data_IF_883839837469
#
_entry.id   IF_883839837469
#
_cell.length_a   1.000
_cell.length_b   1.000
_cell.length_c   1.000
_cell.angle_alpha   90.00
_cell.angle_beta   90.00
_cell.angle_gamma   90.00
#
_symmetry.space_group_name_H-M   'P 1'
#
loop_
_entity.id
_entity.type
_entity.pdbx_description
1 polymer ?
#
# COMPACT_ATOMS: atom_id res chain seq x y z
N UNK A 1 -6.02 36.33 16.00
CA UNK A 1 -6.85 35.85 14.81
C UNK A 1 -6.68 34.20 14.96
N UNK A 2 -7.15 33.28 15.47
CA UNK A 2 -6.97 32.13 14.82
C UNK A 2 -7.20 31.66 13.74
N UNK A 3 -6.43 31.40 12.93
CA UNK A 3 -6.89 31.25 11.17
C UNK A 3 -7.73 29.80 11.68
N UNK A 4 -8.57 29.18 11.33
CA UNK A 4 -9.66 28.07 11.02
C UNK A 4 -9.28 27.65 10.13
N UNK A 5 -8.00 26.66 10.18
CA UNK A 5 -7.74 25.47 9.23
C UNK A 5 -8.75 24.76 9.07
N UNK A 6 -9.37 24.51 7.86
CA UNK A 6 -10.37 24.16 7.69
C UNK A 6 -10.16 22.38 8.05
N UNK A 7 -10.85 21.50 8.46
CA UNK A 7 -10.35 20.05 8.85
C UNK A 7 -10.36 19.44 7.53
N UNK A 8 -9.38 19.31 7.43
CA UNK A 8 -8.44 18.84 6.16
C UNK A 8 -8.63 17.30 5.77
N UNK A 9 -9.61 16.57 6.79
CA UNK A 9 -10.56 15.47 6.91
C UNK A 9 -11.55 15.28 6.51
N UNK A 10 -12.17 15.08 5.39
CA UNK A 10 -13.59 14.64 5.06
C UNK A 10 -14.15 14.02 5.82
N UNK A 11 -15.11 14.52 6.54
CA UNK A 11 -15.98 13.19 7.13
C UNK A 11 -16.45 12.15 6.23
N UNK A 12 -16.75 11.25 6.54
CA UNK A 12 -17.68 10.30 6.07
C UNK A 12 -18.86 10.26 6.73
N UNK A 13 -20.56 10.40 6.25
CA UNK A 13 -21.98 10.00 6.70
C UNK A 13 -21.22 8.84 7.65
N UNK A 14 -22.35 8.84 8.71
CA UNK A 14 -21.75 7.34 9.38
C UNK A 14 -22.87 6.44 8.64
N UNK A 15 -23.87 6.80 8.40
CA UNK A 15 -24.62 5.60 7.60
C UNK A 15 -24.34 5.47 5.80
N UNK A 16 -22.95 5.84 5.50
CA UNK A 16 -22.61 5.75 4.06
C UNK A 16 -22.25 4.17 3.73
N UNK A 17 -22.68 3.81 2.62
CA UNK A 17 -22.69 1.93 2.34
C UNK A 17 -20.87 2.26 2.49
N UNK A 18 -19.92 3.04 2.16
CA UNK A 18 -17.90 3.09 2.84
C UNK A 18 -18.42 3.29 4.04
N UNK A 19 -18.90 3.84 4.63
CA UNK A 19 -18.11 3.64 5.92
C UNK A 19 -18.67 2.33 7.08
N UNK A 20 -19.45 1.77 6.61
CA UNK A 20 -20.33 0.54 7.02
C UNK A 20 -19.08 -0.43 6.68
N UNK A 21 -18.77 -0.69 5.35
CA UNK A 21 -17.65 -1.02 4.81
C UNK A 21 -16.47 -1.05 5.99
N UNK A 22 -16.02 0.12 5.91
CA UNK A 22 -14.56 0.06 6.44
C UNK A 22 -14.81 -0.31 7.75
N UNK A 23 -15.75 0.06 8.83
CA UNK A 23 -15.96 -0.80 9.88
C UNK A 23 -16.53 -1.95 10.14
N UNK A 24 -16.90 -2.54 9.26
CA UNK A 24 -16.98 -3.84 9.13
C UNK A 24 -15.32 -4.85 8.24
N UNK A 25 -14.85 -4.08 8.20
CA UNK A 25 -13.22 -4.71 8.07
C UNK A 25 -11.77 -3.93 9.22
N UNK A 26 -12.67 -3.04 9.99
CA UNK A 26 -11.47 -2.19 10.86
C UNK A 26 -11.23 -3.40 12.20
N UNK A 27 -10.11 -3.20 12.40
CA UNK A 27 -9.74 -4.01 13.85
C UNK A 27 -9.26 -3.19 15.05
N UNK A 28 -10.09 -3.32 16.06
CA UNK A 28 -9.72 -2.62 17.49
C UNK A 28 -8.23 -1.94 17.44
N UNK A 29 -7.76 -2.68 16.76
CA UNK A 29 -6.04 -2.45 17.06
C UNK A 29 -5.27 -1.81 16.06
N UNK A 30 -6.14 -1.55 15.04
CA UNK A 30 -5.77 -0.63 13.53
C UNK A 30 -6.81 -0.35 12.90
N UNK A 31 -6.95 1.32 13.70
CA UNK A 31 -7.84 1.96 13.17
C UNK A 31 -7.32 3.14 12.18
N UNK A 32 -7.47 2.36 11.00
CA UNK A 32 -7.07 2.87 9.78
C UNK A 32 -6.89 1.97 8.42
N UNK A 33 -7.16 2.50 7.11
CA UNK A 33 -6.73 1.94 5.68
C UNK A 33 -6.11 2.91 4.97
N UNK A 34 -5.21 2.56 3.83
CA UNK A 34 -5.08 3.10 2.94
C UNK A 34 -5.32 2.32 1.56
N UNK A 35 -6.67 3.50 1.41
CA UNK A 35 -7.01 2.67 -0.32
C UNK A 35 -6.37 3.40 -1.86
N UNK A 36 -6.15 2.74 -2.44
CA UNK A 36 -5.86 2.86 -3.97
C UNK A 36 -5.98 2.52 -4.66
N UNK A 37 -6.42 3.17 -5.47
CA UNK A 37 -6.67 2.56 -7.35
C UNK A 37 -5.21 2.86 -7.75
N UNK A 38 -4.64 1.27 -8.61
CA UNK A 38 -3.71 0.89 -9.29
C UNK A 38 -4.07 0.53 -10.33
N UNK A 39 -3.20 1.97 -11.15
CA UNK A 39 -3.40 2.20 -12.72
C UNK A 39 -2.41 1.60 -13.62
N UNK A 40 -1.34 0.95 -12.94
CA UNK A 40 -0.35 0.78 -13.30
C UNK A 40 -0.11 -0.49 -14.78
N UNK A 41 0.58 -0.41 -15.34
CA UNK A 41 0.37 -1.21 -17.00
C UNK A 41 0.25 -2.77 -16.80
N UNK A 42 -0.92 -3.16 -17.42
CA UNK A 42 -0.82 -4.87 -17.51
C UNK A 42 0.28 -5.74 -17.33
N UNK A 43 1.59 -5.30 -18.12
CA UNK A 43 2.91 -6.15 -18.00
C UNK A 43 3.53 -5.64 -16.61
N UNK A 44 3.34 -4.73 -16.37
CA UNK A 44 4.07 -4.46 -14.61
C UNK A 44 3.75 -5.55 -13.69
N UNK A 45 2.00 -5.33 -13.67
CA UNK A 45 1.57 -5.74 -12.12
C UNK A 45 1.48 -7.48 -12.83
N UNK A 46 1.73 -7.65 -14.33
CA UNK A 46 1.78 -9.35 -14.40
C UNK A 46 3.30 -9.71 -13.97
N UNK A 47 4.60 -8.96 -14.49
CA UNK A 47 5.30 -9.33 -14.05
C UNK A 47 5.91 -9.58 -12.58
N UNK A 48 5.32 -7.94 -11.91
CA UNK A 48 5.29 -8.27 -10.60
C UNK A 48 4.62 -9.13 -9.66
N UNK A 49 3.24 -10.17 -10.16
CA UNK A 49 3.26 -11.36 -9.68
C UNK A 49 3.99 -12.18 -10.01
N UNK A 50 4.25 -12.61 -11.19
CA UNK A 50 5.22 -13.59 -11.78
C UNK A 50 6.65 -13.75 -10.98
N UNK A 51 7.18 -12.37 -10.47
CA UNK A 51 8.48 -12.51 -9.45
C UNK A 51 7.95 -12.86 -8.04
N UNK A 52 6.68 -12.11 -7.54
CA UNK A 52 6.02 -13.02 -6.27
C UNK A 52 5.98 -14.24 -6.27
N UNK A 53 4.90 -15.03 -7.24
CA UNK A 53 4.77 -16.49 -7.46
C UNK A 53 6.40 -17.15 -7.62
N UNK A 54 7.37 -16.67 -7.90
CA UNK A 54 8.49 -17.46 -7.96
C UNK A 54 9.39 -17.52 -6.59
N UNK A 55 9.29 -16.28 -5.91
CA UNK A 55 9.85 -16.25 -4.89
C UNK A 55 8.97 -17.26 -3.86
N UNK A 56 7.72 -17.21 -3.68
CA UNK A 56 6.99 -18.02 -3.38
C UNK A 56 7.02 -19.70 -3.58
N UNK A 57 7.15 -19.74 -4.77
CA UNK A 57 7.30 -21.38 -5.35
C UNK A 57 9.02 -21.61 -4.46
N UNK A 58 9.85 -21.06 -4.45
CA UNK A 58 11.15 -21.03 -4.00
C UNK A 58 10.82 -21.49 -2.76
N UNK A 59 10.56 -20.22 -1.53
CA UNK A 59 10.32 -20.49 -0.31
C UNK A 59 10.01 -22.38 -0.14
N UNK A 60 8.38 -21.79 -0.77
CA UNK A 60 7.90 -23.72 -0.58
C UNK A 60 8.63 -24.31 -0.79
N UNK A 61 9.32 -24.73 -2.20
CA UNK A 61 10.13 -25.58 -2.07
C UNK A 61 11.49 -25.94 -1.01
N UNK A 62 12.10 -24.51 -1.04
CA UNK A 62 13.32 -24.87 0.27
C UNK A 62 12.82 -25.27 1.58
N UNK A 63 11.56 -24.39 2.16
CA UNK A 63 10.34 -25.55 3.30
C UNK A 63 10.65 -26.72 2.93
N UNK A 64 9.97 -28.04 1.66
CA UNK A 64 9.53 -28.89 1.58
C UNK A 64 11.32 -29.45 2.19
N UNK A 65 12.39 -29.47 1.05
CA UNK A 65 13.15 -30.14 1.42
C UNK A 65 13.91 -29.61 2.59
N UNK A 66 13.85 -28.37 3.08
CA UNK A 66 14.43 -28.84 4.64
C UNK A 66 13.64 -29.24 5.19
N UNK A 67 12.19 -29.61 5.58
CA UNK A 67 12.01 -30.20 6.34
C UNK A 67 12.25 -32.24 5.95
N UNK A 68 11.98 -32.35 4.52
CA UNK A 68 12.49 -33.59 4.53
C UNK A 68 13.90 -34.25 4.86
N UNK A 69 14.84 -33.12 4.80
CA UNK A 69 15.91 -32.98 5.19
C UNK A 69 16.59 -33.55 6.50
N UNK A 70 15.18 -32.96 7.66
CA UNK A 70 15.84 -32.66 8.74
C UNK A 70 14.95 -34.16 9.32
N UNK A 71 13.86 -34.33 9.09
CA UNK A 71 13.45 -36.22 9.15
C UNK A 71 14.31 -37.33 8.73
N UNK A 72 14.86 -36.83 7.20
CA UNK A 72 15.83 -38.14 7.16
C UNK A 72 16.96 -37.90 8.11
N UNK A 73 17.70 -36.89 8.91
CA UNK A 73 18.73 -36.75 9.29
C UNK A 73 18.44 -37.36 10.88
N UNK A 74 16.84 -37.00 11.08
CA UNK A 74 16.64 -37.67 12.41
C UNK A 74 16.34 -39.50 12.56
N UNK A 75 16.14 -39.39 11.20
CA UNK A 75 15.86 -41.17 10.91
C UNK A 75 17.20 -41.84 11.20
N UNK A 76 17.98 -41.17 10.51
CA UNK A 76 20.00 -42.12 10.12
C UNK A 76 20.91 -41.14 11.72
N UNK A 77 20.29 -40.61 12.56
CA UNK A 77 20.92 -40.70 13.80
C UNK A 77 21.61 -41.88 14.90
N UNK A 78 22.77 -41.93 14.87
CA UNK A 78 23.58 -42.68 15.35
C UNK A 78 23.74 -42.13 16.89
N UNK A 79 23.00 -41.96 17.66
CA UNK A 79 23.26 -41.09 18.84
C UNK A 79 22.37 -42.12 19.77
N UNK A 80 22.42 -42.47 21.23
CA UNK A 80 21.60 -42.60 22.48
C UNK A 80 20.62 -42.44 22.57
N UNK A 81 19.32 -43.43 22.87
CA UNK A 81 18.07 -43.53 22.47
C UNK A 81 17.21 -42.06 23.00
N UNK A 82 17.77 -41.93 24.68
CA UNK A 82 17.16 -40.99 25.79
C UNK A 82 17.40 -39.44 25.03
N UNK A 83 19.12 -39.03 24.43
CA UNK A 83 19.77 -38.15 24.11
C UNK A 83 18.75 -37.91 22.90
N UNK A 84 19.27 -38.66 22.08
CA UNK A 84 18.14 -38.45 20.40
C UNK A 84 16.80 -38.43 20.61
N UNK A 85 16.14 -38.59 21.53
CA UNK A 85 14.95 -38.18 21.94
C UNK A 85 14.94 -36.77 22.05
N UNK A 86 15.33 -36.38 22.80
CA UNK A 86 15.37 -34.88 23.35
C UNK A 86 15.89 -33.79 22.40
N UNK A 87 16.84 -33.97 22.41
CA UNK A 87 17.55 -33.30 20.87
C UNK A 87 16.82 -33.35 19.83
N UNK A 88 16.03 -34.04 19.19
CA UNK A 88 15.39 -34.25 17.90
C UNK A 88 13.49 -33.51 18.35
N UNK A 89 13.05 -33.53 19.39
CA UNK A 89 12.13 -32.90 19.68
C UNK A 89 12.47 -31.68 19.93
N UNK A 90 13.38 -31.17 20.57
CA UNK A 90 13.69 -29.61 20.82
C UNK A 90 14.05 -29.10 19.55
N UNK A 91 14.17 -29.47 18.48
CA UNK A 91 15.30 -29.24 17.54
C UNK A 91 13.83 -29.16 16.36
N UNK A 92 12.91 -30.18 16.51
CA UNK A 92 11.91 -30.24 15.44
C UNK A 92 11.06 -29.09 15.69
N UNK A 93 10.82 -28.92 17.05
CA UNK A 93 9.58 -27.90 17.31
C UNK A 93 10.22 -26.48 17.08
N UNK A 94 11.46 -26.38 16.95
CA UNK A 94 12.06 -24.91 16.39
C UNK A 94 11.86 -25.21 15.10
N UNK A 95 12.47 -25.80 14.22
CA UNK A 95 12.62 -25.87 13.08
C UNK A 95 10.78 -25.94 12.41
N UNK A 96 10.17 -26.66 13.00
CA UNK A 96 8.41 -26.33 12.78
C UNK A 96 7.90 -24.94 13.22
N UNK A 97 8.24 -24.66 14.01
CA UNK A 97 8.00 -23.11 14.53
C UNK A 97 8.58 -22.27 13.66
N UNK A 98 9.39 -22.03 13.23
CA UNK A 98 10.37 -21.07 12.21
C UNK A 98 9.36 -21.77 10.76
N UNK A 99 8.73 -22.81 10.45
CA UNK A 99 8.60 -23.04 9.19
C UNK A 99 6.78 -22.33 9.39
N UNK A 100 6.50 -22.78 10.25
CA UNK A 100 4.89 -22.45 10.47
C UNK A 100 4.97 -20.72 10.13
N UNK A 101 5.74 -19.74 10.75
CA UNK A 101 5.95 -18.16 10.70
C UNK A 101 6.33 -17.99 9.69
N UNK A 102 7.17 -18.95 8.73
CA UNK A 102 7.73 -18.43 7.17
C UNK A 102 5.89 -18.94 6.48
N UNK A 103 5.41 -19.80 6.17
CA UNK A 103 4.56 -20.09 5.75
C UNK A 103 3.07 -18.95 6.17
N UNK A 104 3.00 -18.72 7.27
CA UNK A 104 1.89 -18.09 7.77
C UNK A 104 2.35 -16.56 7.22
N UNK A 105 3.59 -15.78 7.27
CA UNK A 105 3.74 -14.83 6.85
C UNK A 105 4.19 -14.37 4.83
N UNK A 106 4.03 -15.21 4.28
CA UNK A 106 4.39 -15.29 2.98
C UNK A 106 3.78 -15.88 1.88
N UNK A 107 3.60 -17.20 2.39
CA UNK A 107 2.78 -18.67 1.39
C UNK A 107 1.69 -18.37 1.61
N UNK A 108 0.83 -18.27 2.71
CA UNK A 108 -0.45 -18.39 3.05
C UNK A 108 -1.40 -16.80 2.26
N UNK A 109 -0.70 -15.63 2.81
CA UNK A 109 -1.55 -14.77 2.30
C UNK A 109 -1.12 -14.73 0.53
N UNK A 110 -0.22 -15.04 -0.07
CA UNK A 110 0.03 -15.08 -1.41
C UNK A 110 -0.45 -15.89 -2.06
N UNK A 111 -1.16 -17.17 -1.74
CA UNK A 111 -1.61 -17.78 -2.26
C UNK A 111 -3.38 -17.65 -2.25
N UNK A 112 -3.86 -17.57 -1.13
CA UNK A 112 -5.43 -17.55 -0.88
C UNK A 112 -5.46 -15.85 -1.30
N UNK A 113 -4.98 -14.66 -1.07
CA UNK A 113 -5.19 -13.48 -1.31
C UNK A 113 -4.58 -13.32 -2.76
N UNK A 114 -3.89 -13.20 -3.36
CA UNK A 114 -2.94 -12.84 -4.20
C UNK A 114 -3.36 -13.79 -5.44
N UNK A 115 -3.01 -14.49 -5.24
CA UNK A 115 -3.40 -15.70 -6.58
C UNK A 115 -4.73 -16.13 -6.54
N UNK A 116 -5.56 -16.25 -5.51
CA UNK A 116 -7.14 -15.91 -5.57
C UNK A 116 -7.48 -14.91 -5.96
N UNK A 117 -7.49 -13.71 -6.14
CA UNK A 117 -7.83 -12.68 -6.86
C UNK A 117 -7.74 -12.22 -8.39
N UNK A 118 -6.43 -12.80 -8.51
CA UNK A 118 -6.22 -13.25 -9.94
C UNK A 118 -6.79 -14.05 -10.90
N UNK A 119 -7.07 -15.55 -9.79
CA UNK A 119 -8.06 -16.51 -10.74
C UNK A 119 -9.52 -16.41 -10.73
N UNK A 120 -9.72 -15.07 -9.61
CA UNK A 120 -11.40 -14.80 -9.50
C UNK A 120 -12.10 -13.58 -10.91
N UNK A 121 -10.85 -12.48 -10.33
CA UNK A 121 -10.98 -11.12 -10.91
C UNK A 121 -9.60 -11.14 -12.72
N UNK A 122 -9.14 -11.76 -12.82
CA UNK A 122 -7.94 -11.74 -13.69
C UNK A 122 -6.80 -10.12 -13.19
N UNK A 123 -6.42 -9.81 -14.11
CA UNK A 123 -5.81 -8.95 -14.72
C UNK A 123 -6.67 -7.28 -14.74
N UNK A 124 -6.81 -6.60 -13.74
CA UNK A 124 -7.41 -4.99 -14.61
C UNK A 124 -6.83 -4.34 -14.92
N UNK A 125 -7.22 -3.03 -15.55
CA UNK A 125 -6.30 -1.74 -15.60
C UNK A 125 -6.31 -1.11 -14.47
N UNK A 126 -7.55 -0.85 -14.23
CA UNK A 126 -8.01 -0.45 -12.73
C UNK A 126 -7.72 -1.47 -11.12
N UNK A 127 -6.93 -1.46 -10.52
CA UNK A 127 -7.19 -2.31 -9.00
C UNK A 127 -7.39 -1.75 -7.95
N UNK A 128 -8.39 -2.37 -7.12
CA UNK A 128 -7.90 -1.47 -5.81
C UNK A 128 -7.41 -2.14 -4.67
N UNK A 129 -6.57 -1.51 -4.39
CA UNK A 129 -5.43 -2.07 -3.06
C UNK A 129 -5.57 -1.53 -1.73
N UNK A 130 -6.58 -2.54 -0.86
CA UNK A 130 -6.73 -1.61 0.44
C UNK A 130 -5.68 -2.16 1.69
N UNK A 131 -4.84 -1.16 2.31
CA UNK A 131 -3.78 -1.93 3.17
C UNK A 131 -3.97 -1.00 4.86
N UNK A 132 -4.14 -2.24 5.05
CA UNK A 132 -3.47 -2.08 6.74
C UNK A 132 -2.34 -1.19 7.57
N UNK A 133 -2.73 -0.72 8.09
CA UNK A 133 -1.43 -0.10 9.27
C UNK A 133 -0.70 -0.97 10.18
N UNK A 134 0.42 -1.11 10.56
CA UNK A 134 0.96 -2.45 11.24
C UNK A 134 0.44 -2.04 12.80
N UNK A 135 0.32 -3.19 13.15
CA UNK A 135 -0.22 -3.75 14.80
C UNK A 135 0.42 -2.36 15.39
N UNK A 136 1.90 -2.52 15.41
CA UNK A 136 2.52 -2.04 16.62
C UNK A 136 2.75 -0.43 16.44
N UNK A 137 2.52 -0.14 15.07
CA UNK A 137 2.34 1.49 14.63
C UNK A 137 0.87 2.42 14.68
N UNK A 138 0.65 1.98 15.98
CA UNK A 138 -0.47 2.75 16.47
C UNK A 138 -0.02 4.40 15.68
N UNK A 139 -1.19 4.81 14.40
CA UNK A 139 -1.49 6.06 14.59
C UNK A 139 -1.44 6.86 15.36
N UNK A 140 -1.63 6.97 16.73
CA UNK A 140 -2.08 7.54 17.54
C UNK A 140 -0.85 8.10 18.68
N UNK A 141 0.06 8.62 17.97
CA UNK A 141 0.53 9.52 18.61
C UNK A 141 0.42 10.81 18.83
N UNK A 142 -1.42 10.62 19.61
CA UNK A 142 -1.83 11.62 20.00
C UNK A 142 -1.11 12.95 20.23
N UNK A 143 0.17 12.95 21.03
CA UNK A 143 0.85 14.23 21.19
C UNK A 143 1.81 15.15 19.99
N UNK A 144 1.61 14.39 18.90
CA UNK A 144 2.15 15.20 17.41
C UNK A 144 0.98 16.36 16.73
N UNK A 145 1.87 17.19 16.33
CA UNK A 145 0.87 18.32 15.92
C UNK A 145 0.06 17.63 14.15
N UNK A 146 -1.08 17.84 14.25
CA UNK A 146 -1.89 17.85 13.09
C UNK A 146 -0.95 17.91 11.53
N UNK A 147 -0.28 18.75 11.79
CA UNK A 147 0.45 18.66 10.28
C UNK A 147 1.65 17.80 9.67
N UNK A 148 2.56 17.67 11.25
CA UNK A 148 3.36 16.38 11.49
C UNK A 148 2.72 15.33 11.54
N UNK A 149 1.57 14.79 11.71
CA UNK A 149 0.81 13.40 11.53
C UNK A 149 0.49 13.60 10.15
N UNK A 150 -0.39 14.42 9.37
CA UNK A 150 -0.30 14.13 8.33
C UNK A 150 0.63 14.13 6.93
N UNK A 151 1.66 14.92 7.59
CA UNK A 151 3.41 14.58 6.65
C UNK A 151 3.76 13.26 7.24
N UNK A 152 3.15 12.76 7.96
CA UNK A 152 4.27 11.31 8.44
C UNK A 152 3.15 10.25 7.85
N UNK A 153 2.01 10.57 8.40
CA UNK A 153 1.01 9.53 7.36
C UNK A 153 1.20 9.47 5.70
N UNK A 154 1.37 10.92 5.34
CA UNK A 154 1.62 10.73 3.65
C UNK A 154 2.60 10.21 3.34
N UNK A 155 4.01 10.37 4.10
CA UNK A 155 5.27 9.45 3.87
C UNK A 155 4.83 7.56 4.11
N UNK A 156 4.50 7.89 4.74
CA UNK A 156 4.05 6.36 5.28
C UNK A 156 3.15 5.60 4.07
N UNK A 157 2.16 6.13 3.99
CA UNK A 157 1.10 5.87 2.64
C UNK A 157 2.51 5.96 1.39
N UNK A 158 2.69 7.00 0.92
CA UNK A 158 3.69 6.90 -0.51
C UNK A 158 4.82 5.77 -0.40
N UNK A 159 5.36 5.40 0.57
CA UNK A 159 6.14 4.34 0.92
C UNK A 159 5.69 2.85 0.50
N UNK A 160 4.08 2.79 1.45
CA UNK A 160 3.30 1.63 1.15
C UNK A 160 3.04 1.34 -0.15
N UNK A 161 3.28 2.50 -0.72
CA UNK A 161 2.33 2.27 -2.22
C UNK A 161 3.18 2.19 -3.52
N UNK A 162 4.81 2.36 -3.50
CA UNK A 162 5.76 2.25 -4.09
C UNK A 162 5.96 0.66 -4.49
N UNK A 163 5.48 0.11 -5.61
CA UNK A 163 5.87 -1.10 -5.92
C UNK A 163 7.00 -1.40 -6.18
N UNK A 164 7.68 -0.58 -6.22
CA UNK A 164 9.81 -0.87 -6.46
C UNK A 164 10.32 -1.55 -4.98
N UNK A 165 9.43 -0.37 -3.48
CA UNK A 165 10.08 -0.95 -1.97
C UNK A 165 9.30 -1.89 -1.91
N UNK A 166 7.75 -2.51 -2.26
CA UNK A 166 6.98 -3.30 -2.32
C UNK A 166 7.77 -4.56 -2.39
N UNK A 167 8.03 -5.01 -3.53
CA UNK A 167 9.02 -5.91 -4.12
C UNK A 167 10.50 -6.24 -3.95
N UNK A 168 11.09 -4.96 -3.90
CA UNK A 168 12.50 -5.36 -3.39
C UNK A 168 13.33 -5.21 -2.40
N UNK A 169 12.48 -5.09 -1.68
CA UNK A 169 12.96 -4.68 0.06
C UNK A 169 11.97 -6.34 0.58
N UNK A 170 13.26 -7.37 0.31
CA UNK A 170 13.30 -8.58 1.03
C UNK A 170 12.66 -8.53 3.01
N UNK A 171 13.62 -7.76 3.69
CA UNK A 171 13.49 -6.98 4.61
C UNK A 171 12.17 -6.80 5.09
N UNK A 172 11.60 -5.60 3.99
CA UNK A 172 10.23 -5.34 4.41
C UNK A 172 9.37 -6.03 4.59
N UNK A 173 9.27 -7.40 4.09
CA UNK A 173 8.70 -8.35 4.64
C UNK A 173 8.69 -8.99 5.82
N UNK A 174 9.63 -9.03 6.52
CA UNK A 174 9.37 -9.54 7.84
C UNK A 174 9.44 -8.04 8.83
N UNK A 175 9.58 -6.73 8.19
CA UNK A 175 9.42 -5.98 9.03
C UNK A 175 8.10 -5.61 10.00
N UNK A 176 8.09 -5.20 10.89
CA UNK A 176 6.94 -4.29 11.75
C UNK A 176 6.00 -3.29 11.39
N UNK A 177 7.05 -2.88 10.28
CA UNK A 177 6.21 -1.59 9.94
C UNK A 177 5.95 -1.70 8.60
N UNK A 178 5.51 -2.58 8.35
CA UNK A 178 5.25 -2.65 6.89
C UNK A 178 3.34 -2.82 6.31
N UNK A 179 3.15 -2.12 5.49
CA UNK A 179 1.37 -2.11 5.52
C UNK A 179 1.26 -3.27 4.42
N UNK A 180 -0.01 -4.27 4.72
CA UNK A 180 -0.06 -5.52 4.79
C UNK A 180 -1.16 -5.23 3.58
N UNK A 181 -1.19 -5.77 2.93
CA UNK A 181 -2.71 -5.87 1.95
C UNK A 181 -3.98 -6.57 2.25
N UNK A 182 -5.24 -6.28 2.66
CA UNK A 182 -6.05 -6.64 3.48
C UNK A 182 -7.13 -7.34 2.15
N UNK A 183 -6.94 -8.49 1.71
CA UNK A 183 -7.62 -9.29 0.46
C UNK A 183 -8.66 -9.29 0.90
N UNK A 184 -9.22 -9.55 2.32
CA UNK A 184 -11.01 -9.40 2.92
C UNK A 184 -11.78 -8.55 2.19
N UNK A 185 -10.39 -7.45 2.48
CA UNK A 185 -11.70 -6.13 2.37
C UNK A 185 -11.92 -5.72 0.93
N UNK A 186 -10.41 -5.75 0.06
CA UNK A 186 -10.30 -5.72 -1.30
C UNK A 186 -11.36 -6.83 -2.01
N UNK A 187 -11.92 -7.70 -2.02
CA UNK A 187 -12.63 -8.97 -2.10
C UNK A 187 -14.01 -8.45 -1.94
N UNK A 188 -14.36 -7.66 -0.78
CA UNK A 188 -15.84 -7.45 -0.34
C UNK A 188 -15.86 -5.77 -1.35
N UNK A 189 -14.82 -4.87 -1.28
CA UNK A 189 -14.92 -3.83 -1.96
C UNK A 189 -15.20 -3.86 -3.45
N UNK A 190 -14.75 -5.39 -4.04
CA UNK A 190 -14.79 -4.97 -5.21
C UNK A 190 -16.28 -6.09 -5.59
N UNK A 191 -17.14 -6.57 -4.32
CA UNK A 191 -18.85 -7.39 -4.55
C UNK A 191 -19.49 -5.59 -4.60
N UNK A 192 -19.24 -5.13 -3.76
CA UNK A 192 -19.94 -3.74 -2.96
C UNK A 192 -19.81 -3.19 -4.75
N UNK A 193 -19.00 -2.65 -5.10
CA UNK A 193 -18.75 -1.82 -6.57
C UNK A 193 -19.59 -2.44 -7.75
N UNK A 194 -19.76 -4.28 -7.58
CA UNK A 194 -20.61 -4.73 -8.92
C UNK A 194 -21.84 -4.80 -8.39
N UNK A 195 -22.21 -4.62 -7.01
CA UNK A 195 -23.49 -4.35 -6.66
C UNK A 195 -23.70 -2.75 -6.81
N UNK A 196 -22.84 -1.69 -6.95
CA UNK A 196 -23.10 -0.31 -7.30
C UNK A 196 -23.37 0.09 -5.72
N UNK A 197 -22.99 0.16 -4.71
CA UNK A 197 -22.98 0.19 -3.54
C UNK A 197 -22.65 1.81 -3.11
N UNK A 198 -21.12 1.86 -3.95
CA UNK A 198 -20.07 3.23 -4.43
C UNK A 198 -19.47 2.50 -5.93
N UNK A 199 -18.53 3.47 -5.45
CA UNK A 199 -17.98 3.26 -7.12
C UNK A 199 -16.39 3.36 -6.45
N UNK A 200 -15.40 3.13 -7.59
CA UNK A 200 -14.36 2.57 -7.70
C UNK A 200 -13.53 4.03 -7.36
N UNK A 201 -13.92 5.34 -7.83
CA UNK A 201 -13.49 6.30 -7.50
C UNK A 201 -13.77 6.65 -5.86
N UNK A 202 -14.48 6.27 -5.22
CA UNK A 202 -14.43 6.36 -4.02
C UNK A 202 -13.27 5.89 -2.76
N UNK A 203 -12.74 5.50 -3.49
CA UNK A 203 -11.61 4.35 -2.83
C UNK A 203 -10.55 5.11 -3.85
N UNK A 204 -10.40 6.30 -4.51
CA UNK A 204 -9.39 6.79 -5.30
C UNK A 204 -7.86 7.09 -3.82
N UNK A 205 -7.10 7.24 -3.71
CA UNK A 205 -5.78 7.63 -3.10
C UNK A 205 -5.97 8.13 -1.33
N UNK A 206 -6.28 7.26 -0.36
CA UNK A 206 -6.75 7.90 0.70
C UNK A 206 -6.44 7.40 1.89
N UNK A 207 -6.12 7.97 3.24
CA UNK A 207 -5.99 7.54 4.33
C UNK A 207 -7.20 7.45 5.03
N UNK A 208 -7.53 6.74 5.50
CA UNK A 208 -8.93 6.44 6.56
C UNK A 208 -8.41 6.33 7.51
N UNK A 209 -9.21 6.88 8.52
CA UNK A 209 -8.81 6.71 10.20
C UNK A 209 -10.53 7.21 10.72
N UNK A 210 -10.26 5.58 11.68
CA UNK A 210 -11.37 5.89 12.72
C UNK A 210 -11.46 6.83 14.37
N UNK A 211 -11.96 7.49 14.49
CA UNK A 211 -12.17 8.17 15.22
C UNK A 211 -13.55 8.20 15.97
N UNK A 212 -13.86 7.40 17.12
CA UNK A 212 -14.71 7.50 17.75
C UNK A 212 -16.39 7.16 17.11
N UNK A 213 -16.14 6.26 16.26
CA UNK A 213 -17.21 5.89 15.25
C UNK A 213 -17.48 6.23 13.93
N UNK A 214 -16.33 7.60 13.84
CA UNK A 214 -16.59 8.47 12.64
C UNK A 214 -15.47 8.43 11.55
N UNK A 215 -15.65 7.87 10.71
CA UNK A 215 -14.28 7.81 9.40
C UNK A 215 -13.84 9.34 8.88
N UNK A 216 -13.19 9.79 8.86
CA UNK A 216 -12.29 10.81 8.51
C UNK A 216 -11.70 10.43 7.13
N UNK A 217 -11.62 11.16 6.14
CA UNK A 217 -11.04 10.48 4.70
C UNK A 217 -9.62 11.68 4.79
N UNK A 218 -8.31 11.28 4.56
CA UNK A 218 -7.45 12.47 4.06
C UNK A 218 -7.30 11.52 2.73
N UNK A 219 -7.96 12.35 1.49
CA UNK A 219 -7.50 12.50 -0.29
C UNK A 219 -6.27 12.89 0.14
N UNK A 220 -5.45 11.98 -0.21
CA UNK A 220 -3.65 12.19 -0.47
C UNK A 220 -3.72 12.58 -1.57
N UNK A 221 -4.21 12.13 -2.99
CA UNK A 221 -4.02 12.63 -4.29
C UNK A 221 -4.19 14.31 -3.95
N UNK A 222 -5.39 14.97 -3.31
CA UNK A 222 -4.84 16.26 -3.03
C UNK A 222 -4.13 16.83 -2.47
N UNK A 223 -3.24 16.17 -1.63
CA UNK A 223 -2.57 16.94 -0.92
C UNK A 223 -1.11 17.37 -1.56
N UNK A 224 -0.74 16.81 -3.00
CA UNK A 224 -0.11 17.90 -4.09
C UNK A 224 -0.61 19.43 -4.07
N UNK A 225 -1.68 20.27 -3.03
CA UNK A 225 -1.68 21.40 -3.06
C UNK A 225 -0.92 21.79 -1.43
N UNK A 226 -0.73 20.31 -0.83
CA UNK A 226 0.38 20.98 0.53
C UNK A 226 1.65 20.71 0.51
N UNK A 227 2.28 20.58 -1.10
CA UNK A 227 3.34 20.56 -0.62
C UNK A 227 4.16 21.81 -1.00
N UNK A 228 3.71 23.23 -0.25
CA UNK A 228 4.51 24.34 -0.78
C UNK A 228 5.89 24.44 -0.67
N UNK A 229 6.57 23.46 -0.85
CA UNK A 229 8.45 23.43 -1.15
C UNK A 229 8.72 23.74 -2.31
N UNK A 230 8.53 24.68 -3.33
CA UNK A 230 8.24 25.42 -4.14
C UNK A 230 10.11 24.44 -5.01
N UNK A 231 10.69 23.71 -4.22
CA UNK A 231 11.90 23.20 -4.30
C UNK A 231 11.51 21.52 -4.69
N UNK A 232 10.29 21.24 -4.43
CA UNK A 232 9.99 19.62 -4.82
C UNK A 232 9.11 19.69 -6.44
N UNK A 233 8.42 20.93 -6.36
CA UNK A 233 7.82 21.16 -7.81
C UNK A 233 8.99 21.76 -8.66
N UNK A 234 10.05 22.34 -8.48
CA UNK A 234 11.54 22.45 -9.12
C UNK A 234 12.20 20.99 -9.54
N UNK A 235 12.25 20.14 -8.53
CA UNK A 235 12.78 19.21 -8.69
C UNK A 235 11.99 17.91 -9.31
N UNK A 236 10.31 17.98 -9.34
CA UNK A 236 9.89 17.48 -10.66
C UNK A 236 9.61 17.90 -11.81
N UNK A 237 9.74 19.29 -11.68
CA UNK A 237 10.32 19.78 -13.09
C UNK A 237 11.67 19.42 -13.67
N UNK A 238 12.47 19.45 -12.95
CA UNK A 238 13.77 19.25 -13.37
C UNK A 238 14.01 17.30 -13.43
N UNK A 239 13.27 17.11 -13.32
CA UNK A 239 13.15 15.60 -13.19
C UNK A 239 11.97 15.01 -14.68
N UNK A 240 11.49 15.69 -14.82
CA UNK A 240 10.65 15.36 -16.37
C UNK A 240 11.32 15.95 -17.35
N UNK A 241 11.96 17.21 -17.22
CA UNK A 241 12.66 17.77 -18.51
C UNK A 241 13.78 16.84 -18.57
N UNK A 242 14.86 16.09 -17.33
CA UNK A 242 15.94 15.41 -18.06
C UNK A 242 15.41 14.21 -18.33
N UNK A 243 14.23 13.57 -18.01
CA UNK A 243 13.79 12.26 -18.60
C UNK A 243 13.20 12.23 -20.11
N UNK A 244 13.32 13.89 -19.94
CA UNK A 244 13.32 14.10 -21.98
C UNK A 244 11.00 13.97 -22.40
N UNK A 245 10.82 14.05 -21.17
CA UNK A 245 9.32 14.06 -21.38
C UNK A 245 8.49 15.53 -20.84
N UNK A 246 8.86 16.35 -21.91
CA UNK A 246 8.14 18.07 -21.45
C UNK A 246 6.79 17.75 -21.94
N UNK A 247 6.14 16.56 -22.88
CA UNK A 247 4.80 16.80 -22.60
C UNK A 247 3.80 16.37 -21.46
N UNK A 248 4.77 15.53 -20.59
CA UNK A 248 3.44 15.26 -19.41
C UNK A 248 4.22 16.38 -18.41
N UNK A 249 5.46 17.31 -18.34
CA UNK A 249 5.51 18.73 -17.92
C UNK A 249 4.71 19.57 -18.23
N UNK A 250 4.33 19.39 -19.32
CA UNK A 250 3.34 21.02 -19.85
C UNK A 250 1.87 20.75 -19.54
N UNK A 251 1.69 18.99 -19.35
CA UNK A 251 -0.12 18.77 -18.91
C UNK A 251 -0.10 18.95 -17.31
N UNK A 252 0.83 18.55 -16.91
CA UNK A 252 1.30 19.22 -15.20
C UNK A 252 1.12 20.07 -15.15
N UNK A 253 1.53 20.91 -15.62
CA UNK A 253 1.96 22.63 -15.35
C UNK A 253 0.15 23.56 -15.82
N UNK A 254 -0.44 22.69 -16.56
CA UNK A 254 -1.12 23.27 -17.50
C UNK A 254 -2.82 22.86 -15.98
N UNK A 255 -2.69 21.77 -15.44
CA UNK A 255 -3.69 21.12 -14.42
C UNK A 255 -3.06 22.08 -13.63
N UNK A 256 -1.91 22.77 -13.15
CA UNK A 256 -1.55 23.62 -12.08
C UNK A 256 -1.93 24.77 -12.10
N UNK A 257 -2.32 25.48 -13.87
CA UNK A 257 -2.32 26.71 -14.32
C UNK A 257 -3.92 27.33 -14.25
N UNK A 258 -4.48 25.90 -14.86
CA UNK A 258 -5.92 26.07 -14.76
C UNK A 258 -6.69 26.05 -13.47
N UNK A 259 -6.80 27.39 -13.35
CA UNK A 259 -7.68 28.61 -12.46
C UNK A 259 -6.71 29.82 -12.05
N UNK A 260 -6.16 30.98 -12.80
CA UNK A 260 -6.05 31.94 -12.21
C UNK A 260 -6.95 33.19 -12.39
N UNK A 261 -8.32 32.69 -11.97
CA UNK A 261 -9.49 33.75 -12.12
C UNK A 261 -10.11 33.58 -10.80
N UNK A 262 -10.79 31.88 -10.11
CA UNK A 262 -12.14 32.31 -9.11
C UNK A 262 -11.29 32.19 -7.78
N UNK A 263 -11.63 33.17 -7.19
CA UNK A 263 -11.63 33.28 -5.78
C UNK A 263 -12.38 32.30 -5.11
N UNK A 264 -12.02 31.65 -4.40
CA UNK A 264 -12.98 30.73 -2.85
C UNK A 264 -13.36 29.70 -3.48
N UNK A 265 -13.08 28.61 -3.95
CA UNK A 265 -12.94 26.89 -3.48
C UNK A 265 -12.33 26.22 -4.50
N UNK A 266 -11.34 26.18 -4.41
CA UNK A 266 -9.87 25.22 -4.44
C UNK A 266 -10.58 24.00 -4.67
N UNK A 267 -10.58 23.52 -5.41
CA UNK A 267 -10.18 22.04 -5.86
C UNK A 267 -10.00 21.58 -7.40
N UNK A 268 -8.82 20.84 -7.75
CA UNK A 268 -8.68 20.14 -8.83
C UNK A 268 -9.69 19.12 -9.15
N UNK A 269 -10.20 19.20 -10.17
CA UNK A 269 -11.41 17.94 -10.09
C UNK A 269 -10.95 16.47 -10.49
N UNK A 270 -11.60 15.41 -9.28
CA UNK A 270 -10.84 14.41 -9.73
C UNK A 270 -10.64 14.02 -10.94
N UNK A 271 -11.34 14.06 -11.81
CA UNK A 271 -11.16 14.03 -12.82
C UNK A 271 -10.13 14.55 -13.86
N UNK A 272 -9.52 15.88 -13.70
CA UNK A 272 -8.27 15.87 -14.27
C UNK A 272 -7.35 15.15 -13.16
N UNK A 273 -7.20 14.92 -12.33
CA UNK A 273 -6.01 14.38 -11.32
C UNK A 273 -5.93 12.83 -12.10
N UNK A 274 -7.10 11.87 -12.21
CA UNK A 274 -7.57 11.13 -13.22
C UNK A 274 -6.80 10.82 -14.86
N UNK A 275 -7.16 11.96 -15.51
CA UNK A 275 -6.30 12.30 -16.62
C UNK A 275 -5.05 12.33 -17.00
N UNK A 276 -4.39 12.77 -15.67
CA UNK A 276 -3.23 12.93 -14.98
C UNK A 276 -1.94 11.67 -15.21
N UNK A 277 -3.08 10.78 -14.07
CA UNK A 277 -2.43 9.76 -13.31
C UNK A 277 -2.77 8.53 -14.81
N UNK A 278 -3.68 9.02 -15.66
CA UNK A 278 -3.50 7.80 -16.71
C UNK A 278 -2.56 7.87 -18.36
N UNK A 279 -2.33 9.91 -17.89
CA UNK A 279 -1.33 9.90 -19.17
C UNK A 279 0.23 9.16 -18.85
N UNK A 280 0.49 9.79 -17.54
CA UNK A 280 1.81 9.13 -17.03
C UNK A 280 1.69 7.51 -16.98
N UNK A 281 0.61 7.00 -16.82
CA UNK A 281 0.39 5.57 -16.92
C UNK A 281 1.05 5.08 -18.46
N UNK A 282 0.16 6.16 -19.69
CA UNK A 282 0.63 5.56 -21.11
C UNK A 282 1.94 5.91 -21.27
N UNK A 283 2.62 6.42 -20.75
CA UNK A 283 4.25 6.78 -21.06
C UNK A 283 4.68 5.75 -20.08
N UNK A 284 4.15 4.96 -19.57
CA UNK A 284 5.47 3.90 -18.52
C UNK A 284 5.29 4.17 -17.20
N UNK A 285 5.32 5.37 -16.50
CA UNK A 285 5.25 5.59 -14.99
C UNK A 285 4.16 5.95 -14.09
N UNK A 286 4.60 5.64 -13.18
CA UNK A 286 3.43 5.62 -11.86
C UNK A 286 4.26 7.32 -11.62
N UNK A 287 3.24 7.83 -11.77
CA UNK A 287 2.69 9.44 -11.52
C UNK A 287 3.18 9.26 -10.08
N UNK A 288 2.69 8.61 -8.97
CA UNK A 288 3.19 8.36 -7.39
C UNK A 288 4.55 8.03 -7.62
N UNK A 289 4.86 7.10 -7.94
CA UNK A 289 6.28 6.60 -8.01
C UNK A 289 7.73 7.68 -8.35
N UNK A 290 6.95 8.19 -8.98
CA UNK A 290 8.00 9.49 -9.76
C UNK A 290 7.80 10.52 -8.57
N UNK A 291 6.84 10.97 -7.85
CA UNK A 291 6.75 12.01 -6.79
C UNK A 291 7.37 11.54 -5.57
N UNK A 292 7.29 10.19 -5.21
CA UNK A 292 8.25 9.43 -4.16
C UNK A 292 9.17 9.62 -3.82
N UNK A 293 10.23 9.40 -5.50
CA UNK A 293 11.52 9.80 -5.50
C UNK A 293 11.68 10.75 -5.44
N UNK A 294 11.32 11.81 -5.75
CA UNK A 294 11.29 13.15 -6.04
C UNK A 294 11.67 13.53 -4.21
N UNK A 295 10.71 13.66 -3.89
CA UNK A 295 10.40 14.13 -2.31
C UNK A 295 11.52 13.23 -1.12
N UNK A 296 12.02 11.53 -1.73
CA UNK A 296 13.21 11.12 -1.01
C UNK A 296 14.59 11.42 -1.07
N UNK A 297 15.14 12.39 -2.52
CA UNK A 297 15.75 12.83 -2.92
C UNK A 297 15.98 13.94 -2.15
N UNK A 298 15.10 15.21 -2.31
CA UNK A 298 14.83 16.67 -1.38
C UNK A 298 15.68 16.27 0.35
N UNK A 299 15.10 15.08 1.15
CA UNK A 299 15.75 14.61 2.48
C UNK A 299 16.95 14.37 2.67
N UNK A 300 18.08 14.06 1.36
CA UNK A 300 19.17 13.67 1.40
C UNK A 300 20.49 14.40 1.31
N UNK A 301 19.85 15.56 1.23
CA UNK A 301 20.49 17.08 0.75
C UNK A 301 20.33 18.09 2.04
#
# INVERSE_FOLDING_TARGET
MRSTVASRFKQLPQNSPLSQFLTRHDDSQCRGFITRLDRSPLATKRLAFLQALLLNVVVLTFVIVFAWMTIFRDILSPLPTPLRLALCITQDLLIASAILVLIRSTTIPFFLGECRLRLMYGFRLSEIVIRKPPTTTSMLNERVPEDQRMERSWRMAIRAVDPRLLYSNASGILSTDYWTVEYGAVFDAMRKIAASEFEEEDLEFAVWKQDSGIWHSSELWRMHEIMSAQQEVEMFKKFLTRSGKEGLLAIWQEMLSSNPGETIERSASPKAYQVMVDKFAREGLDYETVWSQVSEKTLSQ
#
